data_IF_652895590591
#
_entry.id   IF_652895590591
#
_cell.length_a   1.000
_cell.length_b   1.000
_cell.length_c   1.000
_cell.angle_alpha   90.00
_cell.angle_beta   90.00
_cell.angle_gamma   90.00
#
_symmetry.space_group_name_H-M   'P 1'
#
loop_
_entity.id
_entity.type
_entity.pdbx_description
1 polymer ?
#
# COMPACT_ATOMS: atom_id res chain seq x y z
N UNK A 1 2.56 -49.41 33.86
CA UNK A 1 3.18 -47.77 34.21
C UNK A 1 3.31 -47.51 32.61
N UNK A 2 2.64 -46.72 31.99
CA UNK A 2 2.70 -46.37 30.65
C UNK A 2 3.75 -45.44 30.46
N UNK A 3 4.55 -44.92 29.91
CA UNK A 3 5.78 -44.21 29.32
C UNK A 3 5.33 -43.45 27.80
N UNK A 4 3.92 -42.96 27.53
CA UNK A 4 3.95 -42.62 26.10
C UNK A 4 4.76 -41.53 26.43
N UNK A 5 5.92 -41.76 25.92
CA UNK A 5 6.77 -40.72 24.91
C UNK A 5 6.12 -39.88 23.97
N UNK A 6 5.51 -39.10 24.19
CA UNK A 6 4.80 -38.31 23.02
C UNK A 6 5.77 -37.67 22.40
N UNK A 7 5.96 -38.46 21.36
CA UNK A 7 6.24 -37.70 19.83
C UNK A 7 6.45 -36.47 19.77
N UNK A 8 7.08 -35.39 20.03
CA UNK A 8 7.19 -34.23 19.66
C UNK A 8 7.39 -34.00 18.35
N UNK A 9 6.81 -33.99 17.05
CA UNK A 9 6.97 -34.11 15.56
C UNK A 9 6.53 -32.63 15.68
N UNK A 10 8.37 -31.71 16.24
CA UNK A 10 8.56 -30.82 15.30
C UNK A 10 8.39 -30.59 14.25
N UNK A 11 7.77 -29.88 13.51
CA UNK A 11 7.71 -29.22 12.01
C UNK A 11 8.53 -29.54 11.15
N UNK A 12 8.96 -29.80 10.47
CA UNK A 12 10.36 -29.47 9.44
C UNK A 12 9.89 -28.13 8.70
N UNK A 13 10.61 -27.72 9.02
CA UNK A 13 10.92 -26.34 8.00
C UNK A 13 11.39 -26.76 6.62
N UNK A 14 10.34 -25.53 5.87
CA UNK A 14 10.53 -26.02 4.48
C UNK A 14 11.19 -24.43 4.12
N UNK A 15 12.09 -24.46 3.02
CA UNK A 15 12.43 -23.57 2.16
C UNK A 15 11.35 -22.93 1.38
N UNK A 16 10.79 -21.94 1.58
CA UNK A 16 10.07 -20.74 1.27
C UNK A 16 10.09 -21.18 -0.62
N UNK A 17 11.01 -20.60 -1.32
CA UNK A 17 11.48 -20.55 -2.40
C UNK A 17 11.85 -22.13 -3.45
N UNK A 18 12.56 -22.67 -3.26
CA UNK A 18 12.68 -24.09 -3.26
C UNK A 18 12.03 -25.46 -3.41
N UNK A 19 11.09 -25.13 -2.11
CA UNK A 19 10.49 -26.00 -1.45
C UNK A 19 11.13 -27.35 -0.71
N UNK A 20 12.03 -27.19 -0.63
CA UNK A 20 13.23 -28.58 -0.02
C UNK A 20 13.14 -28.41 1.39
N UNK A 21 13.00 -29.67 2.50
CA UNK A 21 13.34 -29.27 3.66
C UNK A 21 14.43 -28.84 4.05
N UNK A 22 14.67 -28.26 4.71
CA UNK A 22 15.57 -27.58 5.67
C UNK A 22 16.03 -28.59 6.70
N UNK A 23 17.17 -29.12 6.35
CA UNK A 23 17.88 -29.77 7.60
C UNK A 23 18.05 -29.07 8.71
N UNK A 24 17.77 -29.96 10.09
CA UNK A 24 18.05 -29.08 11.83
C UNK A 24 19.22 -28.44 11.79
N UNK A 25 20.46 -28.94 10.78
CA UNK A 25 22.13 -28.42 11.66
C UNK A 25 22.65 -27.20 10.65
N UNK A 26 21.69 -27.44 9.09
CA UNK A 26 22.19 -25.88 8.46
C UNK A 26 21.72 -24.43 8.59
N UNK A 27 22.34 -23.71 8.39
CA UNK A 27 21.98 -22.54 8.63
C UNK A 27 20.78 -21.91 7.35
N UNK A 28 19.77 -21.47 7.75
CA UNK A 28 18.89 -20.80 6.87
C UNK A 28 18.51 -19.17 7.44
N UNK A 29 18.01 -18.73 6.41
CA UNK A 29 17.51 -17.10 6.45
C UNK A 29 15.91 -17.40 7.33
N UNK A 30 15.36 -16.17 8.08
CA UNK A 30 14.23 -16.34 8.13
C UNK A 30 13.83 -14.81 7.71
N UNK A 31 12.86 -14.62 7.31
CA UNK A 31 12.04 -13.27 6.96
C UNK A 31 10.86 -12.96 7.14
N UNK A 32 10.43 -11.35 7.39
CA UNK A 32 8.95 -11.52 7.53
C UNK A 32 8.46 -11.13 6.28
N UNK A 33 7.92 -11.26 5.89
CA UNK A 33 7.40 -10.76 4.72
C UNK A 33 5.87 -10.59 4.76
N UNK A 34 5.13 -9.57 3.71
CA UNK A 34 3.43 -9.40 3.41
C UNK A 34 3.04 -9.78 2.24
N UNK A 35 1.96 -10.65 1.96
CA UNK A 35 1.63 -10.98 0.51
C UNK A 35 0.46 -10.06 0.61
N UNK A 36 0.25 -8.58 0.48
CA UNK A 36 -0.36 -7.61 0.41
C UNK A 36 -0.02 -6.78 1.17
N UNK A 37 0.07 -5.32 0.77
CA UNK A 37 1.10 -3.91 0.71
C UNK A 37 -0.36 -4.04 2.62
N UNK A 38 -1.32 -3.96 2.11
CA UNK A 38 -2.48 -3.80 3.09
C UNK A 38 -2.49 -4.67 4.23
N UNK A 39 -2.07 -5.50 4.56
CA UNK A 39 -2.03 -7.20 5.38
C UNK A 39 -1.59 -6.40 6.74
N UNK A 40 -2.35 -6.61 7.79
CA UNK A 40 -1.75 -5.94 9.35
C UNK A 40 -0.48 -7.08 9.64
N UNK A 41 -1.08 -8.24 9.16
CA UNK A 41 -0.10 -9.52 10.19
C UNK A 41 1.00 -10.29 8.68
N UNK A 42 1.87 -10.14 9.27
CA UNK A 42 3.00 -10.75 8.36
C UNK A 42 3.10 -12.19 8.14
N UNK A 43 3.54 -12.62 6.82
CA UNK A 43 3.99 -14.51 7.33
C UNK A 43 5.59 -14.46 7.39
N UNK A 44 5.39 -15.40 8.14
CA UNK A 44 7.77 -15.63 8.46
C UNK A 44 7.70 -16.67 7.56
N UNK A 45 8.58 -16.31 6.93
CA UNK A 45 9.21 -17.49 5.53
C UNK A 45 10.57 -17.65 6.22
N UNK A 46 10.95 -19.39 5.76
CA UNK A 46 12.34 -19.53 5.95
C UNK A 46 13.34 -19.82 4.29
N UNK A 47 14.30 -19.58 4.31
CA UNK A 47 15.29 -19.52 2.76
C UNK A 47 16.48 -20.12 3.58
N UNK A 48 17.12 -21.20 2.69
CA UNK A 48 18.49 -21.85 2.35
C UNK A 48 19.57 -20.82 2.17
N UNK A 49 20.32 -20.73 3.18
CA UNK A 49 21.59 -19.97 3.29
C UNK A 49 22.15 -21.32 2.11
N UNK A 50 23.17 -20.45 1.13
CA UNK A 50 24.22 -21.40 0.20
C UNK A 50 23.20 -22.43 -0.81
N UNK A 51 21.88 -22.44 -1.03
CA UNK A 51 21.21 -23.36 -1.98
C UNK A 51 21.19 -22.53 -3.26
N UNK A 52 21.70 -22.96 -3.98
CA UNK A 52 21.49 -22.29 -5.50
C UNK A 52 20.37 -22.81 -6.30
N UNK A 53 19.58 -22.08 -6.59
CA UNK A 53 17.95 -22.42 -7.28
C UNK A 53 18.59 -22.90 -8.44
N UNK A 54 18.47 -23.98 -8.81
CA UNK A 54 19.03 -24.88 -10.25
C UNK A 54 20.47 -24.66 -10.75
N UNK A 55 20.98 -26.42 -10.76
CA UNK A 55 22.61 -25.87 -11.31
C UNK A 55 22.83 -25.13 -12.31
N UNK A 56 22.31 -24.45 -12.50
CA UNK A 56 21.78 -23.46 -14.33
C UNK A 56 21.74 -21.79 -14.14
N UNK A 57 21.34 -21.53 -12.85
CA UNK A 57 21.14 -19.89 -12.56
C UNK A 57 22.23 -19.14 -11.68
N UNK A 58 22.90 -20.54 -10.56
CA UNK A 58 23.74 -19.78 -9.58
C UNK A 58 23.38 -19.18 -8.98
N UNK A 59 22.25 -18.64 -8.20
CA UNK A 59 21.37 -17.33 -7.39
C UNK A 59 21.26 -18.25 -6.19
N UNK A 60 21.35 -17.65 -4.90
CA UNK A 60 20.45 -17.91 -3.83
C UNK A 60 19.01 -17.59 -3.53
N UNK A 61 18.50 -19.16 -2.79
CA UNK A 61 16.64 -18.63 -2.61
C UNK A 61 16.69 -17.27 -2.13
N UNK A 62 17.44 -16.60 -1.26
CA UNK A 62 17.10 -15.38 -1.33
C UNK A 62 17.07 -14.06 -2.13
N UNK A 63 18.21 -14.39 -2.94
CA UNK A 63 18.64 -13.31 -4.09
C UNK A 63 17.15 -14.01 -5.47
N UNK A 64 16.71 -14.89 -5.53
CA UNK A 64 15.53 -15.45 -5.86
C UNK A 64 14.08 -15.03 -5.83
N UNK A 65 14.13 -14.55 -4.16
CA UNK A 65 13.18 -13.97 -3.34
C UNK A 65 12.81 -12.45 -4.39
N UNK A 66 13.85 -11.33 -4.88
CA UNK A 66 13.76 -10.46 -5.28
C UNK A 66 14.04 -10.58 -6.48
N UNK A 67 13.98 -11.78 -7.49
CA UNK A 67 14.82 -11.37 -9.04
C UNK A 67 13.65 -11.87 -9.45
N UNK A 68 12.86 -10.19 -10.21
CA UNK A 68 11.76 -10.07 -11.25
C UNK A 68 12.21 -10.94 -12.81
N UNK A 69 13.08 -11.50 -12.86
CA UNK A 69 13.35 -11.47 -14.65
C UNK A 69 12.77 -12.63 -14.49
N UNK A 70 12.17 -13.81 -14.04
CA UNK A 70 11.56 -14.95 -14.05
C UNK A 70 10.14 -14.88 -13.21
N UNK A 71 9.91 -14.30 -12.62
CA UNK A 71 8.26 -14.11 -12.08
C UNK A 71 8.04 -13.59 -11.56
N UNK A 72 7.05 -13.09 -11.71
CA UNK A 72 5.53 -12.04 -11.41
C UNK A 72 5.62 -11.85 -9.41
N UNK A 73 5.57 -13.31 -8.83
CA UNK A 73 5.44 -13.20 -7.49
C UNK A 73 6.43 -12.72 -6.88
N UNK A 74 6.96 -12.27 -7.48
CA UNK A 74 8.45 -11.61 -6.12
C UNK A 74 8.28 -10.27 -5.14
N UNK A 75 9.24 -10.62 -4.11
CA UNK A 75 9.48 -9.69 -2.80
C UNK A 75 9.70 -8.05 -3.31
N UNK A 76 9.93 -7.28 -2.76
CA UNK A 76 10.47 -5.95 -2.83
C UNK A 76 10.47 -5.38 -1.34
N UNK A 77 11.72 -4.82 -0.86
CA UNK A 77 11.69 -4.02 0.04
C UNK A 77 11.42 -2.86 0.15
N UNK A 78 10.01 -2.16 0.66
CA UNK A 78 9.73 -0.73 0.67
C UNK A 78 10.65 0.13 1.50
N UNK A 79 11.40 1.32 0.57
CA UNK A 79 11.82 2.43 1.10
C UNK A 79 11.49 2.74 2.16
N UNK A 80 9.93 3.34 1.62
CA UNK A 80 9.08 4.17 3.04
C UNK A 80 9.03 3.44 4.33
N UNK A 81 8.32 1.84 4.36
CA UNK A 81 7.80 1.38 5.48
C UNK A 81 8.75 0.39 5.74
N UNK A 82 9.42 -0.03 5.34
CA UNK A 82 10.64 -1.22 5.77
C UNK A 82 10.24 -2.45 5.49
N UNK A 83 9.13 -2.98 5.37
CA UNK A 83 8.17 -4.17 4.85
C UNK A 83 9.10 -4.92 3.95
N UNK A 84 9.04 -6.06 3.78
CA UNK A 84 9.05 -6.68 2.56
C UNK A 84 7.54 -7.32 1.77
N UNK A 85 7.37 -6.63 0.58
CA UNK A 85 6.14 -7.13 0.14
C UNK A 85 6.33 -7.54 -1.02
N UNK A 86 5.12 -8.26 -1.48
CA UNK A 86 5.04 -9.47 -2.87
C UNK A 86 4.56 -7.50 -3.65
N UNK A 87 5.46 -7.80 -4.85
CA UNK A 87 5.22 -6.94 -6.01
C UNK A 87 4.12 -7.04 -6.68
N UNK A 88 3.28 -8.04 -7.06
CA UNK A 88 2.26 -8.56 -7.69
C UNK A 88 1.02 -9.40 -7.13
N UNK A 89 -0.19 -8.91 -7.28
CA UNK A 89 -1.45 -9.51 -6.60
C UNK A 89 -1.17 -11.03 -6.67
N UNK A 90 -1.44 -12.10 -5.77
CA UNK A 90 -1.33 -13.82 -6.08
C UNK A 90 -2.70 -14.09 -6.91
N UNK A 91 -3.73 -13.10 -6.39
CA UNK A 91 -4.89 -13.63 -6.73
C UNK A 91 -5.62 -12.73 -7.97
N UNK A 92 -5.42 -11.76 -8.15
CA UNK A 92 -5.36 -10.78 -9.30
C UNK A 92 -3.91 -10.65 -9.89
N UNK A 93 -2.98 -11.60 -10.48
CA UNK A 93 -2.14 -11.69 -11.02
C UNK A 93 -1.60 -10.46 -12.71
N UNK A 94 -2.55 -9.61 -12.43
CA UNK A 94 -2.19 -8.16 -13.09
C UNK A 94 -2.19 -7.05 -12.21
N UNK A 95 -2.29 -7.38 -11.08
CA UNK A 95 -2.39 -6.26 -10.65
C UNK A 95 -0.62 -5.60 -9.93
N UNK A 96 -0.36 -4.70 -9.45
CA UNK A 96 1.26 -4.62 -9.16
C UNK A 96 0.81 -4.05 -7.50
N UNK A 97 1.31 -4.16 -6.94
CA UNK A 97 1.44 -3.60 -5.53
C UNK A 97 2.51 -2.61 -5.19
N UNK A 98 3.44 -2.53 -6.47
CA UNK A 98 4.23 -1.20 -6.23
C UNK A 98 3.77 -0.10 -7.16
N UNK A 99 4.22 0.93 -6.97
CA UNK A 99 4.20 2.16 -7.71
C UNK A 99 5.28 3.21 -7.68
N UNK A 100 5.82 3.83 -9.08
CA UNK A 100 6.73 4.87 -8.59
C UNK A 100 6.61 6.19 -8.12
N UNK A 101 6.82 6.99 -7.45
CA UNK A 101 6.24 8.16 -6.60
C UNK A 101 7.66 9.05 -5.88
N UNK A 102 7.87 10.06 -6.89
CA UNK A 102 9.18 10.87 -6.13
C UNK A 102 10.34 10.08 -7.07
N UNK A 103 10.46 9.71 -8.09
CA UNK A 103 11.28 8.73 -8.36
C UNK A 103 12.25 7.62 -7.49
N UNK A 104 11.01 7.14 -6.61
CA UNK A 104 11.02 5.74 -5.95
C UNK A 104 10.22 4.78 -6.58
N UNK A 105 10.31 3.83 -5.94
CA UNK A 105 9.12 2.86 -6.10
C UNK A 105 8.84 2.21 -4.40
N UNK A 106 7.56 2.27 -4.30
CA UNK A 106 7.08 2.19 -2.98
C UNK A 106 5.75 1.42 -2.81
N UNK A 107 5.12 0.77 -1.96
CA UNK A 107 4.23 0.10 -1.51
C UNK A 107 3.12 0.70 -1.87
N UNK A 108 1.64 0.13 -2.43
CA UNK A 108 0.57 0.60 -2.75
C UNK A 108 0.22 1.10 -1.21
N UNK A 109 0.15 0.15 0.17
CA UNK A 109 -0.39 0.53 0.99
C UNK A 109 0.74 2.18 1.47
N UNK A 110 1.98 2.73 1.41
CA UNK A 110 2.54 3.49 1.69
C UNK A 110 1.80 4.70 0.64
N UNK A 111 1.54 4.11 -0.40
CA UNK A 111 1.45 5.20 -1.28
C UNK A 111 -0.41 5.66 -1.09
N UNK A 112 -1.20 5.34 -0.53
CA UNK A 112 -2.77 5.29 0.31
C UNK A 112 -2.37 5.85 1.13
N UNK A 113 -1.50 5.59 2.31
CA UNK A 113 -1.85 6.86 3.32
C UNK A 113 -1.01 8.05 3.25
N UNK A 114 -0.13 8.57 1.59
CA UNK A 114 0.14 9.52 1.52
C UNK A 114 -1.10 10.36 0.72
N UNK A 115 -1.81 9.90 0.03
CA UNK A 115 -2.90 10.54 -1.07
C UNK A 115 -4.19 10.74 -0.16
N UNK A 116 -4.54 10.13 1.01
CA UNK A 116 -5.37 9.81 1.64
C UNK A 116 -4.98 11.24 3.01
N UNK A 117 -3.48 11.24 3.44
CA UNK A 117 -3.50 12.84 4.02
C UNK A 117 -3.23 13.73 2.99
N UNK A 118 -2.50 13.71 1.71
CA UNK A 118 -2.15 15.16 1.02
C UNK A 118 -2.74 15.62 -0.03
N UNK A 119 -3.78 14.62 -0.09
CA UNK A 119 -4.65 14.81 -1.50
C UNK A 119 -3.62 14.19 -3.27
N UNK A 120 -4.19 14.32 -4.10
CA UNK A 120 -3.28 13.85 -5.26
C UNK A 120 -2.80 15.70 -5.68
N UNK A 121 -1.63 16.05 -6.06
CA UNK A 121 -0.70 17.07 -5.92
C UNK A 121 -1.83 18.17 -7.17
N UNK A 122 -1.84 19.27 -7.18
CA UNK A 122 -2.40 20.05 -7.85
C UNK A 122 -1.74 20.04 -9.39
N UNK A 123 -0.63 19.89 -9.12
CA UNK A 123 0.22 19.93 -10.50
C UNK A 123 -0.09 18.73 -11.32
N UNK A 124 -0.37 17.58 -10.50
CA UNK A 124 -0.52 16.44 -11.73
C UNK A 124 -1.99 16.91 -12.50
N UNK A 125 -2.93 17.27 -12.00
CA UNK A 125 -4.61 17.79 -13.03
C UNK A 125 -4.24 19.07 -13.56
N UNK A 126 -2.62 19.89 -13.14
CA UNK A 126 -2.66 21.10 -14.52
C UNK A 126 -1.94 20.19 -15.42
N UNK A 127 -2.08 19.08 -15.50
CA UNK A 127 -0.83 18.72 -15.93
C UNK A 127 -1.89 17.51 -16.80
N UNK A 128 -3.04 17.30 -16.76
CA UNK A 128 -4.28 16.53 -17.25
C UNK A 128 -3.63 15.21 -17.14
N UNK A 129 -3.19 14.84 -15.86
CA UNK A 129 -3.15 13.47 -14.89
C UNK A 129 -4.09 12.78 -14.43
N UNK A 130 -4.74 11.87 -14.30
CA UNK A 130 -5.87 11.47 -13.51
C UNK A 130 -5.31 9.71 -12.73
N UNK A 131 -4.51 10.51 -11.57
CA UNK A 131 -3.73 9.67 -10.52
C UNK A 131 -4.62 9.04 -9.67
N UNK A 132 -4.59 8.21 -9.40
CA UNK A 132 -5.29 7.66 -8.70
C UNK A 132 -5.77 5.71 -8.29
N UNK A 133 -6.05 5.30 -7.01
CA UNK A 133 -6.14 3.68 -7.10
C UNK A 133 -7.18 3.46 -6.62
N UNK A 134 -7.37 1.69 -6.29
CA UNK A 134 -8.37 1.21 -5.60
C UNK A 134 -8.27 1.40 -4.10
N UNK A 135 -9.33 2.22 -3.62
CA UNK A 135 -9.77 2.22 -2.50
C UNK A 135 -10.54 1.19 -1.81
N UNK A 136 -10.52 0.95 -0.58
CA UNK A 136 -12.28 0.80 0.33
C UNK A 136 -12.83 1.65 0.37
N UNK A 137 -13.83 1.88 0.19
CA UNK A 137 -14.70 2.87 0.22
C UNK A 137 -14.61 3.14 1.51
N UNK A 138 -15.06 2.52 2.83
CA UNK A 138 -15.12 2.46 4.19
C UNK A 138 -13.90 3.04 4.92
N UNK A 139 -12.86 3.21 4.26
CA UNK A 139 -11.59 3.38 4.32
C UNK A 139 -11.48 5.25 4.28
N UNK A 140 -11.65 5.55 2.77
CA UNK A 140 -11.93 6.81 2.42
C UNK A 140 -13.20 7.29 3.54
N UNK A 141 -14.18 6.96 3.38
CA UNK A 141 -15.70 7.87 4.77
C UNK A 141 -14.71 7.64 5.88
N UNK A 142 -14.15 6.85 6.52
CA UNK A 142 -13.53 6.86 7.60
C UNK A 142 -12.57 7.91 7.94
N UNK A 143 -11.82 8.11 6.93
CA UNK A 143 -10.82 9.24 6.68
C UNK A 143 -11.31 10.79 6.68
N UNK A 144 -12.30 10.68 6.66
CA UNK A 144 -13.40 11.83 6.48
C UNK A 144 -13.56 12.02 5.05
N UNK A 145 -13.14 11.77 4.25
CA UNK A 145 -13.57 12.07 2.41
C UNK A 145 -14.70 11.91 1.72
N UNK A 146 -15.45 12.75 1.46
CA UNK A 146 -16.94 12.95 0.92
C UNK A 146 -16.83 12.45 -0.83
N UNK A 147 -18.04 11.66 -1.16
CA UNK A 147 -17.91 11.85 -2.86
C UNK A 147 -18.77 13.13 -4.02
N UNK A 148 -17.75 13.19 -4.64
CA UNK A 148 -18.41 14.57 -5.53
C UNK A 148 -19.42 14.17 -6.20
N UNK A 149 -20.58 14.41 -5.94
CA UNK A 149 -21.77 13.72 -6.50
C UNK A 149 -21.88 13.80 -7.96
N UNK A 150 -21.51 14.86 -8.78
CA UNK A 150 -21.22 15.02 -10.64
C UNK A 150 -20.17 14.41 -10.68
N UNK A 151 -19.58 13.78 -9.77
CA UNK A 151 -18.18 12.75 -9.82
C UNK A 151 -18.12 11.67 -9.93
N UNK A 152 -18.91 11.29 -9.23
CA UNK A 152 -19.18 9.45 -9.08
C UNK A 152 -19.68 8.92 -10.03
N UNK A 153 -18.82 7.61 -10.28
CA UNK A 153 -18.96 6.51 -11.63
C UNK A 153 -18.82 7.58 -12.61
N UNK A 154 -17.86 8.49 -12.54
CA UNK A 154 -17.43 9.38 -13.57
C UNK A 154 -16.85 8.46 -15.00
N UNK A 155 -17.19 7.95 -16.06
CA UNK A 155 -16.70 7.66 -16.94
C UNK A 155 -15.52 8.29 -18.08
N UNK A 156 -14.69 7.86 -17.74
CA UNK A 156 -13.07 8.87 -18.38
C UNK A 156 -12.82 7.79 -19.64
N UNK A 157 -13.18 8.44 -21.10
CA UNK A 157 -13.18 8.09 -22.12
C UNK A 157 -12.08 8.35 -23.41
N UNK A 158 -12.17 10.06 -23.39
CA UNK A 158 -12.13 11.29 -24.11
C UNK A 158 -10.95 12.15 -23.51
N UNK A 159 -10.44 12.72 -24.23
CA UNK A 159 -9.42 13.78 -23.86
C UNK A 159 -10.35 14.92 -23.13
N UNK A 160 -11.62 15.38 -23.39
CA UNK A 160 -12.48 16.25 -22.72
C UNK A 160 -13.13 15.59 -21.77
N UNK A 161 -13.33 14.57 -21.42
CA UNK A 161 -13.70 13.58 -20.20
C UNK A 161 -12.68 14.29 -19.04
N UNK A 162 -11.51 14.00 -19.36
CA UNK A 162 -10.03 13.94 -18.48
C UNK A 162 -9.65 15.74 -18.30
N UNK A 163 -10.44 16.62 -19.31
CA UNK A 163 -10.54 18.06 -18.99
C UNK A 163 -11.47 18.34 -18.28
N UNK A 164 -12.36 17.43 -18.10
CA UNK A 164 -13.82 18.11 -16.86
C UNK A 164 -12.83 17.40 -15.90
N UNK A 165 -12.69 16.15 -16.19
CA UNK A 165 -12.56 15.71 -14.44
C UNK A 165 -11.12 16.95 -13.82
N UNK A 166 -10.66 16.86 -14.21
CA UNK A 166 -9.36 17.66 -13.67
C UNK A 166 -10.31 19.04 -13.64
N UNK A 167 -10.61 19.94 -14.42
CA UNK A 167 -11.22 21.20 -13.87
C UNK A 167 -11.66 21.23 -12.75
N UNK A 168 -12.65 19.97 -12.05
CA UNK A 168 -13.55 20.05 -11.42
C UNK A 168 -12.65 19.91 -10.32
N UNK A 169 -11.54 19.06 -10.01
CA UNK A 169 -10.57 18.63 -9.07
C UNK A 169 -9.99 20.16 -9.15
N UNK A 170 -9.62 20.82 -9.67
CA UNK A 170 -8.68 22.26 -9.28
C UNK A 170 -9.91 23.22 -8.56
N UNK A 171 -11.14 22.68 -9.05
CA UNK A 171 -12.16 24.22 -8.49
C UNK A 171 -12.27 23.70 -7.12
N UNK A 172 -12.18 22.06 -6.73
CA UNK A 172 -12.31 22.01 -5.44
C UNK A 172 -11.39 22.00 -4.22
N UNK A 173 -9.88 22.04 -5.36
CA UNK A 173 -8.44 22.37 -4.34
C UNK A 173 -8.46 23.59 -4.12
N UNK A 174 -8.94 24.72 -4.97
CA UNK A 174 -9.10 26.38 -4.76
C UNK A 174 -9.75 26.53 -3.69
N UNK A 175 -11.02 25.50 -3.16
CA UNK A 175 -11.68 25.83 -2.27
C UNK A 175 -11.20 25.20 -0.94
N UNK A 176 -10.12 25.14 -1.13
CA UNK A 176 -9.33 24.45 0.29
C UNK A 176 -9.63 23.03 0.46
N UNK A 177 -10.06 22.21 -0.74
CA UNK A 177 -9.96 21.01 -0.43
C UNK A 177 -8.49 20.32 -0.61
N UNK A 178 -8.58 19.00 -0.52
CA UNK A 178 -7.94 17.84 -0.88
C UNK A 178 -8.57 16.60 -1.94
N UNK A 179 -8.57 16.44 -2.70
CA UNK A 179 -8.55 15.48 -3.68
C UNK A 179 -8.40 14.23 -3.92
N UNK A 180 -8.95 13.21 -4.08
CA UNK A 180 -8.37 11.97 -4.60
C UNK A 180 -9.42 11.63 -5.87
N UNK A 181 -8.72 10.52 -6.23
CA UNK A 181 -9.52 9.73 -6.99
C UNK A 181 -9.14 8.37 -7.13
N UNK A 182 -10.76 7.74 -6.99
CA UNK A 182 -10.97 6.00 -6.87
C UNK A 182 -10.84 5.43 -8.36
N UNK A 183 -9.90 4.75 -8.72
CA UNK A 183 -10.18 3.87 -9.67
C UNK A 183 -11.66 2.70 -9.19
N UNK A 184 -12.37 2.67 -10.19
CA UNK A 184 -13.91 1.74 -9.84
C UNK A 184 -13.22 0.54 -11.36
N UNK A 185 -13.11 0.76 -12.42
CA UNK A 185 -13.43 -0.22 -13.15
C UNK A 185 -12.08 0.14 -14.23
N UNK A 186 -10.75 -0.32 -14.16
CA UNK A 186 -10.15 0.31 -15.78
C UNK A 186 -9.54 -0.58 -16.98
N UNK A 187 -9.91 0.04 -17.55
CA UNK A 187 -9.65 -0.70 -19.18
C UNK A 187 -8.03 -1.29 -18.79
N UNK A 188 -7.45 -2.41 -19.36
CA UNK A 188 -6.41 -2.41 -19.66
C UNK A 188 -5.36 -2.03 -20.85
N UNK A 189 -4.38 -1.15 -19.47
CA UNK A 189 -4.03 0.12 -20.48
C UNK A 189 -4.20 1.05 -19.64
N UNK A 190 -5.19 1.80 -19.17
CA UNK A 190 -5.49 2.69 -17.92
C UNK A 190 -5.71 3.72 -18.58
N UNK A 191 -6.12 4.02 -19.93
CA UNK A 191 -6.51 5.60 -20.35
C UNK A 191 -7.87 5.59 -20.39
N UNK A 192 -8.78 4.01 -20.45
CA UNK A 192 -10.34 4.11 -20.08
C UNK A 192 -10.67 3.48 -18.89
N UNK A 193 -11.44 4.30 -18.42
CA UNK A 193 -12.55 3.65 -17.10
C UNK A 193 -13.33 4.92 -16.41
N UNK A 194 -13.89 4.06 -15.39
CA UNK A 194 -14.72 4.57 -14.57
C UNK A 194 -13.61 4.93 -13.03
N UNK A 195 -14.09 6.53 -12.76
CA UNK A 195 -13.44 6.93 -11.48
C UNK A 195 -14.19 7.67 -11.10
N UNK A 196 -13.92 7.89 -9.48
CA UNK A 196 -15.18 8.12 -8.45
C UNK A 196 -14.20 9.25 -7.86
N UNK A 197 -14.32 11.24 -7.78
CA UNK A 197 -13.67 11.46 -7.01
C UNK A 197 -14.63 11.75 -5.75
N UNK A 198 -13.54 12.03 -4.91
CA UNK A 198 -13.64 11.99 -3.54
C UNK A 198 -12.90 13.60 -2.87
N UNK A 199 -13.57 14.11 -1.91
CA UNK A 199 -12.94 15.43 -1.13
C UNK A 199 -12.56 15.64 -0.22
N UNK A 200 -11.63 15.92 0.29
CA UNK A 200 -12.01 16.20 2.19
C UNK A 200 -11.56 17.67 2.54
N UNK A 201 -11.98 18.37 3.60
CA UNK A 201 -11.32 19.55 4.04
C UNK A 201 -10.10 19.69 4.30
N UNK A 202 -8.96 20.32 3.40
CA UNK A 202 -8.24 20.66 4.24
C UNK A 202 -8.08 21.19 5.57
N UNK A 203 -7.13 20.38 6.66
CA UNK A 203 -7.31 20.95 7.75
C UNK A 203 -6.48 22.61 7.54
N UNK A 204 -6.63 23.65 8.19
CA UNK A 204 -6.19 24.67 7.87
C UNK A 204 -4.97 24.86 9.20
N UNK A 205 -4.21 25.41 8.89
CA UNK A 205 -2.51 25.78 9.63
C UNK A 205 -2.78 25.87 10.71
N UNK A 206 -3.87 27.00 10.95
CA UNK A 206 -4.66 27.89 12.08
C UNK A 206 -4.95 27.10 12.98
N UNK A 207 -5.79 25.71 12.40
CA UNK A 207 -6.79 24.91 13.26
C UNK A 207 -5.71 24.29 14.94
N UNK A 208 -4.24 24.14 14.58
CA UNK A 208 -3.60 23.47 15.28
C UNK A 208 -3.31 24.46 16.73
N UNK A 209 -3.49 25.88 16.21
CA UNK A 209 -3.04 26.99 17.29
C UNK A 209 -4.23 27.20 18.73
N UNK A 210 -5.30 26.48 18.29
CA UNK A 210 -6.43 27.02 19.23
C UNK A 210 -6.83 25.91 20.02
N UNK A 211 -6.26 24.81 19.89
CA UNK A 211 -6.14 23.50 20.81
C UNK A 211 -5.36 23.52 22.11
N UNK A 212 -4.75 24.59 22.50
CA UNK A 212 -3.65 24.45 23.23
C UNK A 212 -3.86 25.83 24.23
N UNK A 213 -4.89 26.50 24.14
CA UNK A 213 -5.48 27.87 24.88
C UNK A 213 -6.34 27.46 25.95
N UNK A 214 -6.75 26.26 25.64
CA UNK A 214 -7.99 25.92 27.04
C UNK A 214 -7.83 25.59 28.11
N UNK A 215 -7.07 24.61 28.20
CA UNK A 215 -6.26 23.74 29.24
C UNK A 215 -5.45 24.06 30.53
N UNK A 216 -5.27 25.74 30.28
CA UNK A 216 -5.04 26.46 31.76
C UNK A 216 -5.58 27.81 32.16
N UNK A 217 -7.23 26.98 32.60
CA UNK A 217 -7.18 27.96 33.58
C UNK A 217 -8.56 27.38 34.67
N UNK A 218 -7.98 27.01 35.77
CA UNK A 218 -8.71 26.31 36.94
C UNK A 218 -8.10 25.50 38.03
N UNK A 219 -7.26 26.37 38.99
CA UNK A 219 -6.62 26.13 39.64
C UNK A 219 -7.46 27.02 40.81
N UNK A 220 -8.73 26.85 41.39
CA UNK A 220 -9.30 27.34 42.25
C UNK A 220 -8.43 26.62 43.80
N UNK A 221 -7.74 28.03 44.58
CA UNK A 221 -7.83 27.44 45.69
C UNK A 221 -8.75 27.80 46.78
N UNK A 222 -8.85 26.62 47.76
CA UNK A 222 -9.78 26.91 48.71
C UNK A 222 -9.03 26.32 50.08
N UNK A 223 -8.65 27.41 50.43
CA UNK A 223 -8.41 27.74 51.94
C UNK A 223 -8.93 28.52 52.86
N UNK A 224 -9.72 27.86 54.02
CA UNK A 224 -10.16 28.67 55.02
C UNK A 224 -10.84 27.70 55.77
#
# INVERSE_FOLDING_TARGET
MPTDMKKITMAKIHCYECGKDIRRTKEYTTLEVYDSPFDEQSKTIHLHVDNKISEHYGISCEEALYDEHWADFRYFDCPLCQRTIIRQCPTNGWHSYVRDYEDQEICLGCFERIIIKEGIARERFEAGKLDGMFFNEEDLVNAGYEMVPDMENFFVRTKYDVERYCSVALQYIDEGYLVISEYEHMAIGGLEGYQTMWIKRKESSDSKLINHQTDREEVTIHGH
#
